data_IF_445369220617
#
_entry.id   IF_445369220617
#
_cell.length_a   1.000
_cell.length_b   1.000
_cell.length_c   1.000
_cell.angle_alpha   90.00
_cell.angle_beta   90.00
_cell.angle_gamma   90.00
#
_symmetry.space_group_name_H-M   'P 1'
#
loop_
_entity.id
_entity.type
_entity.pdbx_description
1 polymer ?
#
# COMPACT_ATOMS: atom_id res chain seq x y z
N UNK A 1 19.63 -0.57 -31.25
CA UNK A 1 18.38 -0.74 -30.83
C UNK A 1 18.07 -0.40 -29.56
N UNK A 2 17.12 0.07 -29.85
CA UNK A 2 16.49 0.31 -28.13
C UNK A 2 15.88 -1.09 -27.90
N UNK A 3 16.08 -1.42 -26.55
CA UNK A 3 15.51 -2.85 -25.99
C UNK A 3 14.40 -2.57 -25.51
N UNK A 4 13.22 -3.37 -26.08
CA UNK A 4 11.91 -3.44 -25.49
C UNK A 4 11.71 -4.40 -24.68
N UNK A 5 11.30 -3.34 -23.14
CA UNK A 5 10.72 -3.72 -22.14
C UNK A 5 9.47 -4.26 -21.45
N UNK A 6 8.93 -5.44 -21.17
CA UNK A 6 8.12 -5.06 -20.24
C UNK A 6 8.17 -5.04 -18.82
N UNK A 7 7.47 -4.43 -18.26
CA UNK A 7 7.34 -4.68 -16.50
C UNK A 7 6.13 -5.21 -15.62
N UNK A 8 6.08 -5.83 -15.16
CA UNK A 8 5.03 -6.45 -13.98
C UNK A 8 5.40 -5.70 -12.95
N UNK A 9 4.70 -5.40 -11.92
CA UNK A 9 4.42 -4.81 -11.17
C UNK A 9 3.74 -5.45 -9.78
N UNK A 10 4.14 -6.21 -8.83
CA UNK A 10 3.05 -7.05 -7.66
C UNK A 10 3.77 -6.46 -6.06
N UNK A 11 2.67 -7.23 -5.41
CA UNK A 11 2.40 -6.46 -4.60
C UNK A 11 2.08 -4.73 -3.86
N UNK A 12 2.82 -4.58 -2.98
CA UNK A 12 2.00 -3.26 -2.50
C UNK A 12 2.65 -1.69 -2.99
N UNK A 13 1.61 -0.43 -2.79
CA UNK A 13 2.47 0.61 -3.30
C UNK A 13 3.57 1.36 -3.15
N UNK A 14 4.27 0.96 -2.09
CA UNK A 14 5.54 1.17 -2.45
C UNK A 14 6.25 -0.14 -3.41
N UNK A 15 6.27 -0.94 -3.44
CA UNK A 15 7.06 -1.78 -4.30
C UNK A 15 6.92 -1.03 -6.20
N UNK A 16 5.47 -0.95 -6.23
CA UNK A 16 4.95 -0.22 -7.50
C UNK A 16 5.90 1.32 -7.53
N UNK A 17 6.06 2.04 -6.72
CA UNK A 17 6.47 3.41 -6.95
C UNK A 17 7.91 2.85 -7.18
N UNK A 18 8.68 1.66 -7.29
CA UNK A 18 9.94 1.29 -7.54
C UNK A 18 10.03 0.75 -8.62
N UNK A 19 9.07 -0.04 -9.46
CA UNK A 19 8.80 -0.52 -10.46
C UNK A 19 8.49 0.81 -11.05
N UNK A 20 8.27 2.08 -10.96
CA UNK A 20 7.91 3.52 -12.10
C UNK A 20 8.84 4.08 -12.02
N UNK A 21 9.95 3.93 -11.03
CA UNK A 21 11.39 4.53 -10.98
C UNK A 21 12.60 3.71 -12.33
N UNK A 22 12.07 2.69 -12.01
CA UNK A 22 12.68 1.75 -12.72
C UNK A 22 12.11 1.70 -14.86
N UNK A 23 11.00 1.85 -14.47
CA UNK A 23 10.84 2.53 -15.89
C UNK A 23 11.32 3.55 -16.33
N UNK A 24 11.28 4.34 -15.15
CA UNK A 24 11.89 6.37 -16.24
C UNK A 24 13.46 5.58 -16.19
N UNK A 25 14.10 5.18 -15.47
CA UNK A 25 15.73 4.58 -15.47
C UNK A 25 15.57 4.24 -17.28
N UNK A 26 14.40 3.30 -17.38
CA UNK A 26 15.05 2.40 -18.65
C UNK A 26 14.49 3.36 -19.87
N UNK A 27 13.40 3.97 -20.08
CA UNK A 27 12.79 5.16 -20.78
C UNK A 27 13.95 6.10 -20.77
N UNK A 28 14.51 6.79 -19.84
CA UNK A 28 15.65 7.47 -20.02
C UNK A 28 16.72 7.41 -20.48
N UNK A 29 17.50 5.76 -20.15
CA UNK A 29 18.55 5.02 -20.88
C UNK A 29 18.13 4.54 -22.57
N UNK A 30 16.45 5.43 -23.34
CA UNK A 30 16.46 4.69 -24.37
C UNK A 30 16.07 3.51 -24.64
N UNK A 31 15.10 2.98 -23.99
CA UNK A 31 14.32 1.78 -23.99
C UNK A 31 12.86 1.99 -24.58
N UNK A 32 12.07 0.91 -24.67
CA UNK A 32 10.71 1.19 -25.23
C UNK A 32 10.07 0.49 -24.28
N UNK A 33 9.03 1.06 -23.54
CA UNK A 33 8.10 0.49 -22.52
C UNK A 33 6.79 -0.18 -23.17
N UNK A 34 6.76 -1.41 -22.99
CA UNK A 34 5.78 -2.18 -23.35
C UNK A 34 4.85 -2.90 -23.02
N UNK A 35 3.39 -2.34 -23.08
CA UNK A 35 2.57 -2.95 -22.40
C UNK A 35 2.03 -4.52 -22.07
N UNK A 36 2.76 -5.30 -23.35
CA UNK A 36 2.62 -6.48 -23.32
C UNK A 36 3.85 -7.02 -23.22
N UNK A 37 3.96 -8.61 -22.66
CA UNK A 37 5.48 -9.38 -22.54
C UNK A 37 5.69 -9.97 -24.35
N UNK A 38 4.59 -10.17 -24.72
CA UNK A 38 4.61 -10.68 -26.44
C UNK A 38 5.68 -9.99 -27.43
N UNK A 39 7.16 -10.61 -27.93
CA UNK A 39 7.54 -9.66 -28.48
C UNK A 39 8.31 -8.27 -27.77
N UNK A 40 8.89 -8.64 -26.73
CA UNK A 40 9.28 -7.68 -25.97
C UNK A 40 10.98 -8.52 -26.07
N UNK A 41 12.17 -7.67 -25.89
CA UNK A 41 13.46 -8.26 -25.58
C UNK A 41 13.63 -8.58 -24.08
N UNK A 42 13.37 -8.10 -23.09
CA UNK A 42 13.11 -8.40 -21.82
C UNK A 42 11.71 -8.09 -20.65
N UNK A 43 11.50 -8.77 -20.19
CA UNK A 43 10.25 -8.50 -18.99
C UNK A 43 11.10 -8.50 -17.68
N UNK A 44 10.68 -7.56 -17.01
CA UNK A 44 11.23 -7.53 -15.49
C UNK A 44 10.35 -7.55 -14.37
N UNK A 45 10.18 -8.63 -13.71
CA UNK A 45 9.03 -8.96 -12.75
C UNK A 45 9.91 -8.27 -11.41
N UNK A 46 8.55 -6.94 -10.82
CA UNK A 46 8.88 -6.57 -9.89
C UNK A 46 8.14 -7.22 -8.49
N UNK A 47 8.53 -8.62 -7.56
CA UNK A 47 8.51 -9.09 -6.72
C UNK A 47 8.05 -8.80 -5.34
N UNK A 48 6.86 -9.36 -4.98
CA UNK A 48 6.56 -9.18 -3.46
C UNK A 48 7.28 -10.50 -2.66
N UNK A 49 7.65 -9.90 -1.62
CA UNK A 49 8.15 -11.62 -0.65
C UNK A 49 7.65 -11.19 1.05
N UNK A 50 7.15 -10.33 1.05
CA UNK A 50 6.40 -9.75 2.11
C UNK A 50 5.42 -11.23 3.08
N UNK A 51 4.46 -11.61 2.48
CA UNK A 51 3.55 -13.05 2.83
C UNK A 51 3.89 -14.08 1.47
N UNK A 52 3.18 -15.19 1.96
CA UNK A 52 3.71 -16.51 1.33
C UNK A 52 2.97 -16.74 -0.12
N UNK A 53 1.88 -15.75 0.02
CA UNK A 53 0.56 -16.05 -0.72
C UNK A 53 1.10 -15.29 -2.14
N UNK A 54 1.87 -13.79 -1.29
CA UNK A 54 2.44 -12.87 -2.63
C UNK A 54 3.79 -13.89 -3.39
N UNK A 55 4.25 -14.65 -2.61
CA UNK A 55 5.60 -15.07 -2.94
C UNK A 55 4.89 -16.55 -4.24
N UNK A 56 4.16 -16.93 -4.10
CA UNK A 56 2.94 -17.69 -4.98
C UNK A 56 2.93 -16.82 -6.29
N UNK A 57 1.86 -15.89 -5.96
CA UNK A 57 1.69 -14.93 -7.36
C UNK A 57 3.04 -14.64 -8.02
N UNK A 58 4.17 -14.15 -6.96
CA UNK A 58 5.32 -13.85 -8.04
C UNK A 58 6.04 -14.96 -8.98
N UNK A 59 6.16 -16.18 -7.96
CA UNK A 59 6.26 -17.57 -8.99
C UNK A 59 5.73 -17.82 -10.32
N UNK A 60 4.39 -17.46 -9.83
CA UNK A 60 3.29 -18.02 -11.07
C UNK A 60 3.83 -16.75 -12.09
N UNK A 61 4.18 -15.58 -12.21
CA UNK A 61 4.13 -14.70 -13.13
C UNK A 61 5.78 -14.79 -13.79
N UNK A 62 6.72 -15.09 -13.03
CA UNK A 62 7.84 -15.60 -13.61
C UNK A 62 7.45 -16.84 -14.41
N UNK A 63 6.83 -17.86 -14.09
CA UNK A 63 7.00 -18.86 -14.66
C UNK A 63 6.18 -18.84 -16.15
N UNK A 64 4.81 -17.66 -15.89
CA UNK A 64 3.98 -17.47 -17.06
C UNK A 64 5.26 -16.69 -18.37
N UNK A 65 6.18 -16.32 -18.01
CA UNK A 65 6.83 -15.78 -18.33
C UNK A 65 8.28 -16.22 -19.23
N UNK A 66 8.18 -17.47 -18.58
CA UNK A 66 9.31 -18.54 -18.84
C UNK A 66 8.64 -19.36 -20.01
N UNK A 67 7.42 -19.16 -19.43
CA UNK A 67 7.08 -20.20 -21.14
C UNK A 67 6.93 -19.27 -22.61
N UNK A 68 7.10 -17.87 -22.41
CA UNK A 68 7.00 -17.12 -23.63
C UNK A 68 8.14 -16.81 -23.89
N UNK A 69 8.98 -17.24 -22.84
CA UNK A 69 10.56 -17.12 -23.47
C UNK A 69 10.82 -18.54 -24.09
N UNK A 70 10.54 -19.61 -23.51
CA UNK A 70 10.65 -21.06 -24.61
C UNK A 70 9.62 -21.42 -25.59
N UNK A 71 8.74 -20.00 -25.58
CA UNK A 71 8.10 -20.08 -27.34
C UNK A 71 8.80 -19.20 -28.07
N UNK A 72 9.75 -18.43 -27.67
CA UNK A 72 10.59 -17.59 -28.70
C UNK A 72 9.97 -16.38 -28.52
N UNK A 73 8.35 -15.58 -28.28
CA UNK A 73 8.20 -14.38 -27.43
C UNK A 73 8.91 -13.80 -27.05
N UNK A 74 9.60 -14.30 -25.87
CA UNK A 74 10.29 -13.41 -25.11
C UNK A 74 12.03 -14.03 -24.89
N UNK A 75 12.84 -13.04 -24.90
CA UNK A 75 14.53 -13.33 -24.69
C UNK A 75 14.84 -13.48 -23.21
N UNK A 76 14.41 -12.74 -22.84
CA UNK A 76 14.95 -12.05 -21.50
C UNK A 76 14.12 -12.24 -20.13
N UNK A 77 14.57 -12.61 -18.69
CA UNK A 77 13.52 -12.63 -17.84
C UNK A 77 15.05 -11.99 -16.73
N UNK A 78 14.24 -10.68 -15.99
CA UNK A 78 14.86 -9.85 -14.67
C UNK A 78 14.15 -10.20 -13.40
N UNK A 79 14.44 -10.46 -12.31
CA UNK A 79 13.50 -10.57 -11.34
C UNK A 79 14.47 -9.25 -10.47
N UNK A 80 13.31 -9.13 -9.84
CA UNK A 80 13.46 -7.67 -8.65
C UNK A 80 12.67 -7.73 -7.43
N UNK A 81 12.69 -7.04 -6.35
CA UNK A 81 11.94 -6.43 -5.51
C UNK A 81 12.21 -7.18 -4.09
N UNK A 82 11.11 -7.66 -3.45
CA UNK A 82 11.21 -7.88 -1.76
C UNK A 82 11.48 -9.42 -1.72
N UNK A 83 10.87 -10.20 -3.18
CA UNK A 83 11.05 -12.14 -2.81
C UNK A 83 12.67 -11.86 -3.26
N UNK A 84 13.31 -11.45 -3.98
CA UNK A 84 14.61 -11.64 -4.60
C UNK A 84 15.70 -11.27 -3.19
N UNK A 85 15.20 -10.30 -2.17
CA UNK A 85 16.25 -9.42 -1.55
C UNK A 85 15.91 -10.39 -0.47
N UNK A 86 14.43 -11.07 -0.22
CA UNK A 86 14.45 -12.32 0.70
C UNK A 86 15.64 -13.61 0.95
N UNK A 87 15.09 -13.89 -0.60
CA UNK A 87 15.58 -15.32 -0.99
C UNK A 87 17.08 -15.36 -1.77
N UNK A 88 17.19 -14.29 -2.10
CA UNK A 88 18.94 -14.30 -2.98
C UNK A 88 19.07 -15.08 -4.24
N UNK A 89 20.35 -15.77 -3.42
CA UNK A 89 21.13 -17.21 -4.58
C UNK A 89 20.13 -17.93 -4.65
N UNK A 90 19.04 -18.22 -3.81
CA UNK A 90 17.94 -19.23 -3.73
C UNK A 90 16.93 -19.06 -5.06
N UNK A 91 16.95 -18.21 -5.30
CA UNK A 91 15.90 -17.38 -6.60
C UNK A 91 16.44 -18.25 -7.61
N UNK A 92 18.03 -17.70 -7.87
CA UNK A 92 18.47 -18.19 -9.65
C UNK A 92 19.06 -19.84 -9.26
N UNK A 93 18.81 -20.39 -8.03
CA UNK A 93 18.95 -21.98 -7.90
C UNK A 93 17.57 -22.34 -8.23
N UNK A 94 16.62 -21.94 -7.53
CA UNK A 94 14.56 -22.79 -8.08
C UNK A 94 14.35 -22.42 -9.03
N UNK A 95 14.62 -21.18 -9.79
CA UNK A 95 14.32 -20.64 -11.08
C UNK A 95 15.79 -20.18 -12.13
N UNK A 96 16.04 -21.28 -12.22
CA UNK A 96 16.63 -21.35 -13.64
C UNK A 96 16.35 -20.43 -15.18
N UNK A 97 15.27 -20.16 -15.32
CA UNK A 97 15.20 -19.54 -16.67
C UNK A 97 15.41 -17.82 -16.33
N UNK A 98 15.46 -17.14 -15.13
CA UNK A 98 15.62 -15.80 -14.62
C UNK A 98 16.95 -15.61 -15.13
N UNK A 99 17.47 -14.90 -16.50
CA UNK A 99 18.80 -13.95 -16.61
C UNK A 99 19.37 -13.17 -15.72
N UNK A 100 18.75 -12.55 -15.14
CA UNK A 100 19.11 -11.05 -14.12
C UNK A 100 18.35 -10.88 -12.59
N UNK A 101 19.07 -10.83 -11.82
CA UNK A 101 18.54 -10.61 -10.61
C UNK A 101 18.49 -9.51 -9.73
N UNK A 102 17.50 -8.82 -9.29
CA UNK A 102 18.22 -7.27 -8.22
C UNK A 102 17.76 -7.12 -7.12
N UNK A 103 18.37 -7.36 -5.98
CA UNK A 103 17.51 -6.98 -4.55
C UNK A 103 17.10 -5.70 -4.42
N UNK A 104 16.52 -5.45 -3.23
CA UNK A 104 15.87 -4.05 -3.27
C UNK A 104 16.67 -2.74 -2.67
N UNK A 105 18.23 -3.22 -2.69
CA UNK A 105 18.87 -1.99 -2.57
C UNK A 105 19.57 -1.54 -3.73
N UNK A 106 18.85 -2.34 -5.40
CA UNK A 106 20.20 -2.14 -6.31
C UNK A 106 18.88 -2.11 -7.89
N UNK A 107 17.96 -1.31 -6.84
CA UNK A 107 16.77 -0.57 -8.35
C UNK A 107 17.45 0.00 -8.87
N UNK A 108 18.49 1.31 -8.77
CA UNK A 108 18.80 1.86 -9.76
C UNK A 108 20.42 1.32 -10.74
N UNK A 109 20.08 0.26 -10.51
CA UNK A 109 21.66 -0.75 -11.93
C UNK A 109 20.44 -1.18 -12.52
N UNK A 110 19.05 -1.39 -12.44
CA UNK A 110 18.20 -1.84 -13.74
C UNK A 110 18.82 -1.92 -14.95
N UNK A 111 19.00 -0.55 -15.46
CA UNK A 111 19.69 0.02 -17.10
C UNK A 111 20.77 -1.27 -17.16
N UNK A 112 22.04 -0.85 -16.28
CA UNK A 112 22.84 -1.73 -16.26
C UNK A 112 22.70 -3.21 -16.34
N UNK A 113 21.54 -3.93 -15.83
CA UNK A 113 21.52 -5.04 -15.14
C UNK A 113 21.11 -5.43 -16.69
N UNK A 114 19.71 -4.86 -17.70
CA UNK A 114 19.22 -5.03 -18.78
C UNK A 114 20.72 -5.05 -19.68
N UNK A 115 21.08 -4.13 -19.50
CA UNK A 115 22.15 -4.22 -20.76
C UNK A 115 23.25 -5.77 -20.63
N UNK A 116 23.34 -5.94 -19.62
CA UNK A 116 24.08 -7.08 -19.22
C UNK A 116 23.70 -8.60 -19.78
N UNK A 117 22.33 -8.59 -19.35
CA UNK A 117 21.52 -9.91 -19.71
C UNK A 117 21.43 -10.39 -21.22
N UNK A 118 20.77 -8.58 -22.32
CA UNK A 118 20.58 -8.68 -23.45
C UNK A 118 22.14 -9.05 -24.02
N UNK A 119 23.47 -8.82 -23.77
CA UNK A 119 24.43 -9.28 -24.12
C UNK A 119 25.04 -10.73 -23.72
N UNK A 120 24.54 -11.32 -22.92
CA UNK A 120 24.45 -12.64 -22.86
C UNK A 120 25.02 -12.74 -21.26
N UNK A 121 25.90 -11.77 -20.53
CA UNK A 121 25.83 -12.28 -18.86
C UNK A 121 24.67 -12.32 -18.43
N UNK A 122 25.10 -12.69 -16.79
CA UNK A 122 24.60 -13.01 -16.24
C UNK A 122 24.41 -11.79 -15.11
N UNK A 123 23.31 -11.67 -13.79
CA UNK A 123 23.21 -10.62 -12.95
C UNK A 123 22.77 -11.13 -11.90
N UNK A 124 23.45 -10.98 -10.70
CA UNK A 124 23.08 -11.07 -9.02
C UNK A 124 23.50 -10.15 -8.43
N UNK A 125 22.71 -9.12 -8.28
CA UNK A 125 23.27 -7.31 -7.52
C UNK A 125 22.63 -7.50 -6.14
N UNK A 126 22.95 -7.49 -5.03
CA UNK A 126 22.11 -6.70 -4.00
C UNK A 126 23.16 -5.78 -2.74
N UNK A 127 23.00 -4.55 -3.18
CA UNK A 127 23.37 -3.43 -2.56
C UNK A 127 22.96 -3.42 -1.24
N UNK A 128 23.60 -2.51 -0.28
CA UNK A 128 23.03 -2.20 0.54
C UNK A 128 21.63 -1.36 1.30
N UNK A 129 20.98 -1.89 1.54
CA UNK A 129 19.67 -1.85 2.09
C UNK A 129 19.13 -0.66 2.44
N UNK A 130 20.30 -0.10 3.53
CA UNK A 130 20.42 1.01 4.35
C UNK A 130 21.17 2.23 3.35
N UNK A 131 21.66 2.05 2.16
CA UNK A 131 21.84 3.42 1.80
C UNK A 131 21.35 4.52 1.36
N UNK A 132 21.07 5.64 1.45
CA UNK A 132 20.31 6.61 1.26
C UNK A 132 19.41 6.60 0.32
N UNK A 133 18.06 7.03 0.53
CA UNK A 133 16.92 6.68 -0.47
C UNK A 133 17.55 7.55 -1.98
N UNK A 134 17.46 6.61 -3.16
CA UNK A 134 18.11 7.01 -4.77
C UNK A 134 16.82 8.00 -4.70
N UNK A 135 16.98 8.99 -5.49
CA UNK A 135 16.23 10.19 -6.36
C UNK A 135 16.08 9.67 -7.60
N UNK A 136 14.64 9.26 -8.13
CA UNK A 136 14.84 9.23 -9.67
C UNK A 136 13.48 9.85 -9.76
N UNK A 137 13.06 9.91 -11.35
CA UNK A 137 11.61 10.07 -12.13
C UNK A 137 11.32 9.15 -11.50
N UNK A 138 10.04 9.11 -12.42
CA UNK A 138 8.98 7.89 -12.39
C UNK A 138 7.98 7.96 -14.08
N UNK A 139 7.57 6.46 -14.37
CA UNK A 139 6.77 6.49 -15.11
C UNK A 139 5.58 6.17 -14.26
N UNK A 140 4.50 6.76 -14.33
CA UNK A 140 3.06 6.66 -13.52
C UNK A 140 2.24 5.50 -14.12
N UNK A 141 2.38 4.48 -13.69
CA UNK A 141 1.05 3.35 -13.93
C UNK A 141 -0.07 3.28 -12.89
N UNK A 142 -0.55 4.33 -12.18
CA UNK A 142 -1.13 4.37 -11.81
C UNK A 142 -3.06 5.30 -12.59
N UNK A 143 -3.74 5.58 -12.74
CA UNK A 143 -5.12 5.55 -13.19
C UNK A 143 -4.36 7.42 -13.00
N UNK A 144 -4.47 7.99 -13.65
CA UNK A 144 -3.81 9.85 -13.82
C UNK A 144 -4.84 10.59 -13.15
N UNK A 145 -5.77 10.67 -12.28
CA UNK A 145 -6.04 11.42 -11.03
C UNK A 145 -5.68 10.78 -9.94
N UNK A 146 -4.59 9.56 -9.80
CA UNK A 146 -4.24 9.39 -8.30
C UNK A 146 -2.96 9.00 -8.41
N UNK A 147 -2.29 9.34 -7.58
CA UNK A 147 -0.58 8.62 -7.20
C UNK A 147 0.07 8.80 -6.03
N UNK A 148 0.65 7.70 -5.59
CA UNK A 148 1.12 7.11 -4.82
C UNK A 148 2.81 8.16 -4.32
N UNK A 149 2.60 9.06 -3.37
CA UNK A 149 4.02 9.70 -2.84
C UNK A 149 4.43 8.81 -2.07
N UNK A 150 5.78 8.31 -1.89
CA UNK A 150 6.87 7.88 -1.16
C UNK A 150 7.56 8.73 -0.42
N UNK A 151 7.56 8.85 1.12
CA UNK A 151 8.37 9.79 1.68
C UNK A 151 9.50 9.53 2.35
N UNK A 152 9.63 7.99 2.53
CA UNK A 152 10.56 6.85 2.99
C UNK A 152 10.45 6.03 2.77
N UNK A 153 11.93 4.82 3.22
CA UNK A 153 12.01 3.81 2.97
C UNK A 153 12.43 3.20 4.27
N UNK A 154 12.01 1.97 4.50
CA UNK A 154 12.63 1.23 5.85
C UNK A 154 11.67 0.79 6.94
N UNK A 155 12.17 0.59 7.88
CA UNK A 155 10.99 0.77 9.47
C UNK A 155 12.16 -0.22 10.42
N UNK A 156 11.97 0.36 11.41
CA UNK A 156 12.51 0.44 12.85
C UNK A 156 12.00 -0.36 13.94
N UNK A 157 10.58 -0.54 13.45
CA UNK A 157 9.42 -0.81 14.50
C UNK A 157 9.67 -2.39 15.07
N UNK A 158 10.51 -2.94 14.05
CA UNK A 158 10.82 -4.42 14.39
C UNK A 158 9.55 -5.35 15.26
N UNK A 159 8.36 -4.96 14.63
CA UNK A 159 7.47 -5.78 14.89
C UNK A 159 7.78 -6.87 14.82
N UNK A 160 7.28 -8.16 15.73
CA UNK A 160 7.54 -9.42 15.89
C UNK A 160 7.36 -10.38 14.55
N UNK A 161 5.89 -10.42 13.99
CA UNK A 161 5.42 -10.78 12.82
C UNK A 161 6.23 -10.29 11.46
N UNK A 162 6.87 -9.20 11.28
CA UNK A 162 7.31 -8.39 10.41
C UNK A 162 8.93 -8.64 9.48
N UNK A 163 9.13 -9.11 8.49
CA UNK A 163 10.04 -9.03 8.09
C UNK A 163 10.56 -7.74 6.85
N UNK A 164 9.98 -6.76 6.95
CA UNK A 164 10.52 -5.34 6.53
C UNK A 164 11.77 -5.08 6.81
N UNK A 165 11.66 -4.90 7.90
CA UNK A 165 13.19 -4.46 8.76
C UNK A 165 14.34 -5.62 7.37
N UNK A 166 14.55 -6.31 7.54
CA UNK A 166 15.38 -7.56 6.77
C UNK A 166 15.55 -7.52 5.12
N UNK A 167 14.14 -6.83 4.41
CA UNK A 167 13.84 -6.52 3.40
C UNK A 167 14.30 -5.33 2.66
N UNK A 168 13.70 -4.11 3.84
CA UNK A 168 13.85 -2.80 3.13
C UNK A 168 15.11 -1.83 4.39
N UNK A 169 15.87 -2.20 4.85
CA UNK A 169 16.70 -2.28 5.97
C UNK A 169 15.91 -1.00 7.00
N UNK A 170 16.52 0.15 7.51
CA UNK A 170 16.46 0.79 8.33
C UNK A 170 15.35 2.43 7.89
N UNK A 171 14.83 2.73 8.99
CA UNK A 171 14.14 3.80 8.29
C UNK A 171 14.84 5.37 7.59
N UNK A 172 14.26 5.29 6.72
CA UNK A 172 15.38 6.29 5.90
C UNK A 172 14.13 7.34 5.34
N UNK A 173 14.18 8.84 5.62
CA UNK A 173 13.65 9.57 5.03
C UNK A 173 14.36 10.16 4.04
N UNK A 174 13.13 10.48 3.11
CA UNK A 174 13.14 11.33 1.90
C UNK A 174 13.70 12.93 2.47
N UNK A 175 14.63 13.61 1.47
CA UNK A 175 14.89 15.02 2.34
C UNK A 175 13.22 16.04 1.61
N UNK A 176 12.78 16.82 2.21
CA UNK A 176 11.70 17.72 2.52
C UNK A 176 11.14 18.13 0.93
N UNK A 177 12.71 18.58 0.41
CA UNK A 177 13.11 19.27 -0.62
C UNK A 177 12.50 18.25 -2.08
N UNK A 178 13.30 17.19 -1.90
CA UNK A 178 12.81 15.93 -2.70
C UNK A 178 11.63 15.35 -2.97
N UNK A 179 11.01 15.41 -2.25
CA UNK A 179 9.50 15.08 -1.89
C UNK A 179 8.81 16.10 -1.74
N UNK A 180 8.84 17.37 -2.29
CA UNK A 180 8.29 18.48 -2.61
C UNK A 180 8.43 18.62 -4.05
N UNK A 181 9.39 18.73 -4.83
CA UNK A 181 9.95 18.55 -6.27
C UNK A 181 9.19 17.71 -6.71
N UNK A 182 9.38 15.98 -6.13
CA UNK A 182 7.98 15.33 -6.78
C UNK A 182 6.85 15.29 -6.61
N UNK A 183 6.18 15.83 -5.32
CA UNK A 183 4.65 16.73 -5.55
C UNK A 183 4.53 17.54 -6.45
N UNK A 184 5.02 18.26 -6.46
CA UNK A 184 4.79 19.12 -7.89
C UNK A 184 4.91 19.11 -8.78
N UNK A 185 5.25 17.94 -9.71
CA UNK A 185 5.33 17.29 -10.36
C UNK A 185 4.32 16.14 -10.75
N UNK A 186 3.79 15.72 -9.99
CA UNK A 186 2.37 15.32 -10.05
C UNK A 186 1.34 15.85 -10.04
N UNK A 187 1.25 16.95 -9.30
CA UNK A 187 0.05 18.10 -9.34
C UNK A 187 0.70 18.68 -10.75
N UNK A 188 1.24 18.98 -11.26
CA UNK A 188 1.77 19.80 -12.63
C UNK A 188 0.89 18.67 -14.10
N UNK A 189 1.38 17.50 -13.49
CA UNK A 189 0.82 16.39 -14.40
C UNK A 189 -0.63 16.47 -14.14
N UNK A 190 -1.56 16.44 -13.48
CA UNK A 190 -3.03 16.54 -13.30
C UNK A 190 -3.53 15.67 -12.29
N UNK A 191 -2.86 15.16 -11.37
CA UNK A 191 -3.10 14.22 -10.03
C UNK A 191 -3.84 15.21 -9.45
N UNK A 192 -4.91 14.38 -8.67
CA UNK A 192 -5.76 15.30 -8.11
C UNK A 192 -6.58 14.10 -6.67
N UNK A 193 -5.87 12.97 -6.44
CA UNK A 193 -5.47 12.19 -5.28
C UNK A 193 -4.16 12.64 -4.88
N UNK A 194 -3.65 12.74 -3.81
CA UNK A 194 -2.28 12.10 -3.59
C UNK A 194 -2.16 11.35 -2.19
N UNK A 195 -1.94 9.76 -2.31
CA UNK A 195 -1.60 9.08 -1.31
C UNK A 195 -0.43 9.04 -0.82
N UNK A 196 -0.36 10.02 0.35
CA UNK A 196 1.34 9.68 1.13
C UNK A 196 1.57 8.47 1.50
N UNK A 197 2.35 7.80 1.35
CA UNK A 197 2.78 6.36 2.39
C UNK A 197 4.27 6.58 2.57
N UNK A 198 5.07 5.48 3.15
CA UNK A 198 6.00 4.69 3.67
C UNK A 198 5.42 3.45 4.50
N UNK A 199 6.46 2.99 4.68
CA UNK A 199 6.48 1.87 6.08
C UNK A 199 5.66 2.12 7.15
N UNK A 200 5.88 3.34 7.76
CA UNK A 200 5.59 4.51 8.76
C UNK A 200 5.37 5.47 8.41
N UNK A 201 4.29 6.88 7.83
CA UNK A 201 4.70 7.96 7.12
C UNK A 201 4.71 8.99 8.77
N UNK A 202 4.34 8.04 10.03
CA UNK A 202 4.43 9.45 11.18
C UNK A 202 5.53 9.22 11.72
N UNK A 203 6.82 8.34 11.13
CA UNK A 203 7.93 8.49 11.63
C UNK A 203 8.99 9.81 10.41
N UNK A 204 8.29 10.10 9.84
CA UNK A 204 9.09 10.67 9.12
C UNK A 204 9.77 12.49 9.54
N UNK A 205 11.16 12.38 9.12
CA UNK A 205 11.94 13.36 9.31
C UNK A 205 12.73 12.90 10.95
N UNK A 206 12.18 11.93 11.76
CA UNK A 206 13.09 11.62 12.90
C UNK A 206 14.34 10.35 12.98
N UNK A 207 14.45 10.39 11.96
CA UNK A 207 16.26 10.09 11.48
C UNK A 207 17.32 11.58 11.35
N UNK A 208 16.57 12.55 11.02
CA UNK A 208 17.35 13.54 10.70
C UNK A 208 17.49 14.69 12.23
N UNK A 209 16.76 14.53 13.32
CA UNK A 209 16.62 15.24 14.36
C UNK A 209 16.21 15.06 15.31
N UNK A 210 15.61 13.87 15.14
CA UNK A 210 15.01 13.05 16.16
C UNK A 210 13.67 13.23 16.33
N UNK A 211 12.76 14.27 15.75
CA UNK A 211 11.92 14.94 15.38
C UNK A 211 10.94 14.41 14.63
N UNK A 212 9.24 14.20 14.48
CA UNK A 212 8.41 13.82 13.24
C UNK A 212 8.36 15.10 12.81
N UNK A 213 8.69 15.17 11.45
CA UNK A 213 8.62 16.39 10.39
C UNK A 213 6.95 16.36 9.90
N UNK A 214 6.30 15.24 9.55
CA UNK A 214 5.35 14.96 8.62
C UNK A 214 3.61 16.17 8.95
N UNK A 215 3.51 16.49 9.82
CA UNK A 215 2.72 17.83 10.30
C UNK A 215 3.62 18.95 8.87
N UNK A 216 4.86 18.84 9.25
CA UNK A 216 5.70 20.23 8.24
C UNK A 216 5.44 19.62 7.12
N UNK A 217 5.80 18.80 6.74
CA UNK A 217 5.11 18.19 5.22
C UNK A 217 4.32 18.28 4.71
N UNK A 218 3.09 17.94 5.57
CA UNK A 218 2.00 18.29 5.32
C UNK A 218 1.25 19.41 4.53
N UNK A 219 1.88 20.45 5.66
CA UNK A 219 1.26 21.64 5.49
C UNK A 219 2.44 21.96 4.28
N UNK A 220 3.08 21.82 4.12
CA UNK A 220 3.65 22.31 2.11
C UNK A 220 3.05 21.26 1.57
N UNK A 221 2.55 20.22 1.46
CA UNK A 221 1.75 19.51 0.46
C UNK A 221 0.36 20.58 0.18
N UNK A 222 -0.24 20.36 1.41
CA UNK A 222 -1.61 21.35 0.90
C UNK A 222 -1.91 22.51 -0.15
N UNK A 223 -0.23 23.02 -0.07
CA UNK A 223 -0.15 24.33 -0.71
C UNK A 223 -0.21 24.22 -2.54
N UNK A 224 0.10 22.68 -3.03
CA UNK A 224 -0.15 22.43 -4.27
C UNK A 224 -1.39 21.82 -4.81
N UNK A 225 -1.87 21.64 -5.93
CA UNK A 225 -2.73 21.62 -6.76
C UNK A 225 -3.57 20.63 -6.37
N UNK A 226 -3.43 19.82 -5.08
CA UNK A 226 -4.19 18.63 -5.40
C UNK A 226 -5.62 18.72 -4.70
N UNK A 227 -6.58 17.92 -5.12
CA UNK A 227 -8.27 17.91 -4.59
C UNK A 227 -7.94 17.60 -3.01
N UNK A 228 -7.20 15.76 -2.98
CA UNK A 228 -7.55 15.34 -2.36
C UNK A 228 -6.09 14.62 -1.47
N UNK A 229 -5.73 14.79 -0.20
CA UNK A 229 -4.22 14.03 0.24
C UNK A 229 -4.90 12.56 1.72
N UNK A 230 -4.50 11.83 1.03
CA UNK A 230 -4.67 10.78 2.02
C UNK A 230 -3.81 10.06 2.47
N UNK A 231 -3.56 9.82 3.90
CA UNK A 231 -2.19 9.12 4.64
C UNK A 231 -2.89 7.96 4.86
N UNK A 232 -1.89 6.80 4.80
CA UNK A 232 -1.43 5.80 4.88
C UNK A 232 -0.22 5.12 5.90
N UNK A 233 -0.98 4.27 6.62
CA UNK A 233 0.28 3.91 7.70
C UNK A 233 0.95 4.67 8.54
N UNK A 234 -0.14 5.12 9.65
CA UNK A 234 0.40 5.90 10.38
C UNK A 234 0.27 4.90 11.79
N UNK A 235 1.36 5.29 12.31
CA UNK A 235 2.07 4.31 13.69
C UNK A 235 1.37 4.97 15.00
N UNK A 236 0.79 4.00 15.91
CA UNK A 236 -0.45 4.87 16.77
C UNK A 236 0.78 5.69 17.98
N UNK A 237 1.95 5.74 18.16
CA UNK A 237 2.65 6.02 19.10
C UNK A 237 2.86 7.56 18.89
N UNK A 238 3.31 7.52 17.35
CA UNK A 238 3.68 8.91 16.91
C UNK A 238 2.64 10.11 16.24
N UNK A 239 1.08 9.52 16.60
CA UNK A 239 0.39 10.55 15.88
C UNK A 239 -0.15 11.44 17.24
N UNK A 240 1.25 13.03 17.23
CA UNK A 240 1.09 13.74 18.14
C UNK A 240 -0.42 14.89 18.05
N UNK A 241 -0.38 16.03 18.86
CA UNK A 241 -1.50 16.48 19.07
C UNK A 241 -1.07 17.57 17.66
N UNK A 242 0.21 18.21 17.19
CA UNK A 242 0.66 19.01 15.89
C UNK A 242 -0.16 18.03 14.69
N UNK A 243 -0.14 16.82 14.61
CA UNK A 243 -0.12 16.47 13.59
C UNK A 243 -1.96 15.96 13.75
N UNK A 244 -2.24 16.07 14.32
CA UNK A 244 -3.96 16.11 14.61
C UNK A 244 -4.61 17.42 14.43
N UNK A 245 -3.99 18.48 14.64
CA UNK A 245 -4.21 19.97 14.50
C UNK A 245 -4.38 19.83 12.78
N UNK A 246 -3.04 19.43 12.07
CA UNK A 246 -2.95 19.76 11.06
C UNK A 246 -4.11 18.96 10.31
N UNK A 247 -4.17 17.49 10.41
CA UNK A 247 -5.44 17.22 9.89
C UNK A 247 -6.60 17.57 9.87
N UNK A 248 -6.99 17.65 11.06
CA UNK A 248 -8.44 18.66 11.21
C UNK A 248 -9.06 19.62 10.54
N UNK A 249 -7.55 20.66 10.04
CA UNK A 249 -7.54 22.07 9.75
C UNK A 249 -7.36 22.14 8.51
N UNK A 250 -6.58 20.78 8.08
CA UNK A 250 -6.52 21.50 6.19
C UNK A 250 -7.63 20.56 5.47
N UNK A 251 -8.49 21.33 4.76
CA UNK A 251 -9.49 20.61 4.46
C UNK A 251 -9.64 19.46 2.64
N UNK A 252 -8.00 19.62 2.05
CA UNK A 252 -7.14 18.67 1.52
C UNK A 252 -7.08 17.36 1.81
N UNK A 253 -6.54 17.02 2.99
CA UNK A 253 -6.13 16.18 4.13
C UNK A 253 -7.67 15.71 4.86
N UNK A 254 -7.53 14.57 3.48
CA UNK A 254 -8.91 13.58 3.98
C UNK A 254 -9.00 13.45 5.44
N UNK A 255 -10.02 13.01 5.61
CA UNK A 255 -10.53 12.58 7.01
C UNK A 255 -10.97 11.31 7.14
N UNK A 256 -9.22 10.13 6.45
CA UNK A 256 -8.83 8.71 6.41
C UNK A 256 -8.18 9.08 7.17
N UNK A 257 -7.62 7.85 8.20
CA UNK A 257 -6.51 7.54 8.64
C UNK A 257 -6.50 6.24 8.59
N UNK A 258 -5.36 5.75 8.42
CA UNK A 258 -5.25 4.06 7.92
C UNK A 258 -3.97 3.67 9.25
N UNK A 259 -4.57 3.07 10.45
CA UNK A 259 -3.55 2.97 11.57
C UNK A 259 -3.44 1.13 11.72
N UNK A 260 -2.45 0.51 11.54
CA UNK A 260 -2.47 -0.76 11.57
C UNK A 260 -2.20 -0.93 13.09
N UNK A 261 -3.60 -1.36 13.63
CA UNK A 261 -3.66 -2.25 15.22
C UNK A 261 -3.01 -3.41 15.45
N UNK A 262 -3.17 -4.41 14.19
CA UNK A 262 -3.22 -5.79 14.46
C UNK A 262 -3.42 -6.52 15.25
N UNK A 263 -3.88 -5.49 16.35
CA UNK A 263 -4.26 -6.60 17.64
C UNK A 263 -4.52 -5.03 18.99
N UNK A 264 -5.17 -5.82 20.13
CA UNK A 264 -5.56 -5.36 21.19
C UNK A 264 -5.02 -5.44 22.39
N UNK A 265 -4.89 -6.64 22.34
CA UNK A 265 -4.70 -7.17 23.84
C UNK A 265 -3.34 -7.10 24.42
N UNK A 266 -3.17 -6.09 25.27
CA UNK A 266 -1.63 -6.25 25.62
C UNK A 266 -0.74 -6.95 26.17
N UNK A 267 -1.05 -8.33 26.43
CA UNK A 267 -0.11 -9.73 26.24
C UNK A 267 -0.06 -9.82 24.74
N UNK A 268 -0.62 -9.66 23.82
CA UNK A 268 -0.60 -10.16 22.31
C UNK A 268 0.26 -8.55 22.04
N UNK A 269 0.14 -7.54 22.11
CA UNK A 269 1.16 -6.19 21.51
C UNK A 269 2.43 -6.71 22.43
N UNK A 270 2.51 -6.74 23.39
CA UNK A 270 3.61 -6.71 24.41
C UNK A 270 4.60 -7.98 23.44
N UNK A 271 4.04 -9.12 22.88
CA UNK A 271 4.54 -9.97 22.82
C UNK A 271 5.12 -9.98 20.91
N UNK A 272 3.92 -9.03 20.50
CA UNK A 272 4.03 -8.89 19.24
C UNK A 272 5.17 -7.35 19.37
N UNK A 273 5.87 -7.28 20.14
CA UNK A 273 6.73 -6.14 20.14
C UNK A 273 6.28 -4.61 19.21
N UNK A 274 4.90 -4.51 19.69
CA UNK A 274 3.74 -3.39 19.37
C UNK A 274 4.28 -2.51 21.02
N UNK A 275 4.39 -1.82 20.45
CA UNK A 275 4.12 -0.09 21.77
C UNK A 275 2.69 0.34 22.23
N UNK A 276 2.67 0.52 23.07
CA UNK A 276 0.96 0.68 23.69
C UNK A 276 0.46 -0.48 24.23
N UNK A 277 -0.62 -0.11 24.98
CA UNK A 277 -1.75 -0.57 25.34
C UNK A 277 -3.35 -0.58 24.95
N UNK A 278 -4.14 -1.10 25.65
CA UNK A 278 -5.68 -1.00 25.16
C UNK A 278 -6.15 0.19 25.36
N UNK A 279 -5.58 0.55 26.47
CA UNK A 279 -6.26 1.74 26.81
C UNK A 279 -5.77 3.23 26.45
N UNK A 280 -4.77 2.72 25.96
CA UNK A 280 -3.29 3.88 25.37
C UNK A 280 -4.13 3.79 23.55
N UNK A 281 -4.57 2.58 22.85
CA UNK A 281 -5.18 2.97 21.76
C UNK A 281 -6.73 3.28 22.11
N UNK A 282 -7.50 3.09 23.00
CA UNK A 282 -9.06 3.80 22.95
C UNK A 282 -8.81 4.98 23.40
N UNK A 283 -7.99 5.21 23.80
CA UNK A 283 -7.84 7.20 24.48
C UNK A 283 -7.39 7.71 23.43
N UNK A 284 -6.17 7.62 22.47
CA UNK A 284 -5.72 7.89 20.94
C UNK A 284 -7.26 7.50 20.18
N UNK A 285 -7.99 6.81 19.87
CA UNK A 285 -9.27 6.81 18.87
C UNK A 285 -9.84 7.44 18.98
N UNK A 286 -10.49 7.61 20.18
CA UNK A 286 -11.56 8.78 20.87
C UNK A 286 -10.94 9.98 20.72
N UNK A 287 -9.68 9.92 21.09
CA UNK A 287 -9.14 11.79 21.04
C UNK A 287 -9.38 12.33 19.24
N UNK A 288 -9.10 11.58 18.61
CA UNK A 288 -9.13 11.17 17.32
C UNK A 288 -10.19 11.58 16.47
N UNK A 289 -11.22 10.96 17.03
CA UNK A 289 -12.67 11.24 16.45
C UNK A 289 -13.42 12.83 17.36
N UNK A 290 -12.61 13.03 18.52
CA UNK A 290 -13.00 14.69 18.78
C UNK A 290 -12.54 15.68 18.33
N UNK A 291 -11.53 15.24 17.73
CA UNK A 291 -10.79 16.10 17.28
C UNK A 291 -10.89 16.38 15.35
N UNK A 292 -11.16 15.18 14.84
CA UNK A 292 -11.57 15.49 13.78
C UNK A 292 -12.73 15.28 13.14
N UNK A 293 -14.28 15.56 12.98
CA UNK A 293 -15.21 15.63 12.28
C UNK A 293 -14.98 14.59 11.49
N UNK A 294 -15.81 13.66 11.31
CA UNK A 294 -16.39 12.90 10.41
C UNK A 294 -15.05 11.58 9.55
N UNK A 295 -14.49 11.70 10.61
CA UNK A 295 -13.36 11.02 10.62
C UNK A 295 -13.41 9.09 10.33
N UNK A 296 -13.32 8.54 9.20
CA UNK A 296 -13.06 7.71 9.10
C UNK A 296 -11.44 6.93 9.70
N UNK A 297 -11.71 5.53 9.88
CA UNK A 297 -10.54 4.96 10.64
C UNK A 297 -10.34 3.68 10.02
N UNK A 298 -9.34 3.60 9.73
CA UNK A 298 -9.07 1.64 8.76
C UNK A 298 -8.16 1.52 9.63
N UNK A 299 -7.93 -0.20 9.67
CA UNK A 299 -6.90 -0.96 10.44
C UNK A 299 -6.48 -2.36 9.97
N UNK A 300 -5.44 -2.49 10.37
CA UNK A 300 -5.03 -3.58 9.59
C UNK A 300 -4.95 -4.95 11.16
N UNK A 301 -5.80 -5.66 10.87
CA UNK A 301 -5.86 -7.19 12.11
C UNK A 301 -5.67 -8.32 11.83
N UNK A 302 -4.84 -8.86 12.75
CA UNK A 302 -4.30 -9.83 12.28
C UNK A 302 -4.65 -11.14 13.38
N UNK A 303 -5.54 -11.99 13.10
CA UNK A 303 -5.99 -13.14 13.70
C UNK A 303 -5.03 -14.46 13.93
N UNK A 304 -4.95 -14.79 15.22
CA UNK A 304 -4.26 -16.27 15.58
C UNK A 304 -2.96 -15.72 15.68
N UNK A 305 -2.31 -14.29 15.88
CA UNK A 305 -0.75 -14.24 16.82
C UNK A 305 -0.29 -15.21 17.71
N UNK A 306 0.44 -15.60 18.08
CA UNK A 306 1.42 -16.48 18.78
C UNK A 306 0.74 -15.94 20.50
N UNK A 307 0.52 -16.57 21.09
CA UNK A 307 0.07 -16.52 22.05
C UNK A 307 -1.74 -15.71 22.67
N UNK A 308 -2.63 -15.68 21.24
CA UNK A 308 -3.63 -15.66 21.44
C UNK A 308 -4.16 -16.86 21.45
N UNK A 309 -5.41 -16.81 23.00
CA UNK A 309 -6.01 -17.29 23.39
C UNK A 309 -7.21 -17.49 22.77
N UNK A 310 -8.59 -17.71 23.23
CA UNK A 310 -9.82 -17.53 23.60
C UNK A 310 -10.22 -16.25 24.29
N UNK A 311 -9.58 -15.60 25.16
CA UNK A 311 -9.59 -14.76 25.84
C UNK A 311 -9.32 -13.26 25.50
N UNK A 312 -7.95 -13.69 24.64
CA UNK A 312 -7.73 -12.38 24.23
C UNK A 312 -8.26 -12.41 22.82
N UNK A 313 -9.08 -13.37 22.11
CA UNK A 313 -9.63 -13.21 20.84
C UNK A 313 -11.34 -12.97 21.12
N UNK A 314 -11.50 -12.98 21.94
CA UNK A 314 -12.99 -12.37 22.61
C UNK A 314 -12.95 -10.78 23.27
N UNK A 315 -12.12 -10.48 23.53
CA UNK A 315 -11.19 -8.80 23.83
C UNK A 315 -10.65 -8.35 22.59
N UNK A 316 -10.43 -8.81 21.67
CA UNK A 316 -10.66 -8.36 20.27
C UNK A 316 -11.88 -8.04 19.49
N UNK A 317 -12.62 -8.87 19.22
CA UNK A 317 -13.70 -8.94 18.63
C UNK A 317 -14.37 -7.86 19.88
N UNK A 318 -14.38 -7.60 21.18
CA UNK A 318 -15.59 -6.60 22.10
C UNK A 318 -14.80 -5.19 21.40
N UNK A 319 -13.58 -5.14 21.43
CA UNK A 319 -12.80 -3.90 21.06
C UNK A 319 -13.08 -3.79 19.50
N UNK A 320 -13.30 -4.52 18.69
CA UNK A 320 -14.09 -3.74 17.47
C UNK A 320 -15.49 -3.68 17.37
N UNK A 321 -16.03 -4.01 17.70
CA UNK A 321 -17.32 -3.77 18.51
C UNK A 321 -17.83 -2.33 18.50
N UNK A 322 -17.35 -2.10 19.72
CA UNK A 322 -17.01 -0.96 20.71
C UNK A 322 -16.48 0.32 19.96
N UNK A 323 -15.21 -0.13 19.32
CA UNK A 323 -14.44 0.99 18.31
C UNK A 323 -15.06 1.18 17.21
N UNK A 324 -15.48 0.53 16.44
CA UNK A 324 -16.55 0.30 15.17
C UNK A 324 -15.05 1.24 14.35
N UNK A 325 -14.29 0.83 13.66
CA UNK A 325 -13.61 1.27 13.07
C UNK A 325 -14.00 0.46 11.47
N UNK A 326 -14.12 1.65 10.37
CA UNK A 326 -14.85 1.47 10.03
C UNK A 326 -14.48 0.30 8.48
N UNK A 327 -12.85 0.45 8.43
CA UNK A 327 -12.46 -0.41 7.24
C UNK A 327 -11.28 -0.93 8.47
N UNK A 328 -11.39 -2.47 8.10
CA UNK A 328 -10.31 -3.25 8.20
C UNK A 328 -9.72 -4.10 7.17
N UNK A 329 -8.47 -4.33 7.26
CA UNK A 329 -7.72 -5.49 6.98
C UNK A 329 -8.00 -6.43 7.62
N UNK A 330 -8.66 -8.12 7.30
CA UNK A 330 -8.12 -9.00 8.93
C UNK A 330 -7.43 -9.80 7.31
N UNK A 331 -6.57 -10.57 8.76
CA UNK A 331 -5.57 -11.34 8.09
C UNK A 331 -5.65 -12.52 9.42
N UNK A 332 -5.77 -14.03 8.56
CA UNK A 332 -5.20 -14.85 9.88
C UNK A 332 -4.02 -14.73 9.78
N UNK A 333 -3.03 -15.03 10.87
CA UNK A 333 -1.75 -14.82 11.01
C UNK A 333 -0.61 -15.84 10.51
N UNK A 334 -0.02 -15.59 9.37
CA UNK A 334 0.97 -16.27 8.70
C UNK A 334 2.50 -16.41 9.06
N UNK A 335 3.30 -17.53 9.34
CA UNK A 335 4.50 -17.20 10.35
C UNK A 335 5.71 -17.21 9.21
N UNK A 336 6.37 -15.84 8.80
CA UNK A 336 6.89 -15.60 7.86
C UNK A 336 8.09 -15.53 8.24
N UNK A 337 9.10 -16.92 7.67
CA UNK A 337 10.62 -17.31 7.91
C UNK A 337 11.58 -15.78 8.39
N UNK A 338 11.95 -16.41 8.91
CA UNK A 338 13.32 -14.89 9.62
C UNK A 338 12.80 -13.61 10.38
N UNK A 339 11.34 -14.01 11.03
CA UNK A 339 10.82 -13.68 11.56
C UNK A 339 10.58 -14.19 13.30
N UNK A 340 10.61 -13.23 14.33
CA UNK A 340 10.70 -13.75 15.93
C UNK A 340 9.73 -14.36 15.87
N UNK A 341 8.21 -13.81 15.72
CA UNK A 341 6.73 -14.65 15.82
C UNK A 341 6.91 -16.06 14.93
N UNK A 342 7.66 -16.29 14.25
CA UNK A 342 7.33 -17.59 13.36
C UNK A 342 8.30 -18.98 14.24
N UNK A 343 9.01 -18.28 15.33
CA UNK A 343 9.75 -18.76 16.02
C UNK A 343 8.99 -19.07 17.68
N UNK A 344 7.50 -18.95 17.40
CA UNK A 344 7.13 -18.81 18.67
C UNK A 344 6.04 -20.05 18.64
N UNK A 345 5.18 -20.31 19.69
CA UNK A 345 4.17 -21.08 19.47
C UNK A 345 2.77 -20.24 18.98
N UNK A 346 2.35 -21.59 17.76
CA UNK A 346 1.42 -20.76 17.00
C UNK A 346 -0.38 -21.57 17.70
N UNK A 347 -1.11 -20.26 17.01
CA UNK A 347 -2.32 -20.41 16.68
C UNK A 347 -2.65 -21.90 15.79
N UNK A 348 -3.10 -23.27 15.81
CA UNK A 348 -3.56 -23.92 14.80
C UNK A 348 -4.25 -22.94 13.32
N UNK A 349 -3.73 -22.79 11.90
CA UNK A 349 -3.74 -22.28 10.64
C UNK A 349 -5.12 -22.21 10.64
N UNK A 350 -5.79 -23.54 10.77
CA UNK A 350 -7.38 -23.27 10.61
C UNK A 350 -8.13 -22.84 11.58
N UNK A 351 -7.91 -22.56 12.55
CA UNK A 351 -7.99 -21.92 14.19
C UNK A 351 -7.96 -19.92 13.76
N UNK A 352 -6.73 -19.87 12.89
CA UNK A 352 -6.14 -18.41 12.89
C UNK A 352 -7.42 -18.10 11.76
N UNK A 353 -7.93 -18.75 10.56
CA UNK A 353 -8.66 -18.82 9.47
C UNK A 353 -10.03 -18.36 10.38
N UNK A 354 -10.73 -19.24 10.83
CA UNK A 354 -11.88 -19.17 11.73
C UNK A 354 -11.93 -17.83 12.03
N UNK A 355 -10.73 -17.33 12.98
CA UNK A 355 -11.12 -16.62 13.68
C UNK A 355 -11.18 -15.15 13.33
N UNK A 356 -10.45 -14.94 11.79
CA UNK A 356 -10.36 -13.91 10.71
C UNK A 356 -11.33 -13.90 10.05
N UNK A 357 -12.10 -15.06 9.81
CA UNK A 357 -13.72 -14.90 9.41
C UNK A 357 -14.83 -14.36 10.13
N UNK A 358 -14.56 -14.83 11.61
CA UNK A 358 -14.87 -14.39 12.50
C UNK A 358 -15.15 -12.68 12.74
N UNK A 359 -14.10 -12.07 12.20
CA UNK A 359 -13.85 -11.21 12.34
C UNK A 359 -14.36 -10.24 11.30
N UNK A 360 -14.32 -10.54 10.12
CA UNK A 360 -14.64 -10.10 8.88
C UNK A 360 -16.44 -9.87 8.75
N UNK A 361 -17.29 -11.04 10.09
CA UNK A 361 -18.65 -11.08 10.05
C UNK A 361 -18.68 -9.51 10.46
N UNK A 362 -18.43 -9.46 12.52
CA UNK A 362 -17.99 -8.25 12.97
C UNK A 362 -18.05 -6.86 12.14
N UNK A 363 -17.04 -6.86 10.70
CA UNK A 363 -16.58 -5.81 10.49
C UNK A 363 -17.00 -5.55 9.12
N UNK A 364 -18.28 -6.56 8.77
CA UNK A 364 -19.79 -6.61 7.35
C UNK A 364 -20.59 -5.68 8.32
N UNK A 365 -21.09 -6.20 9.96
CA UNK A 365 -21.98 -5.09 10.70
C UNK A 365 -21.88 -3.59 11.05
N UNK A 366 -20.51 -3.42 10.78
CA UNK A 366 -19.90 -1.95 11.44
C UNK A 366 -19.98 -1.35 9.80
N UNK A 367 -20.02 -1.82 8.92
CA UNK A 367 -20.11 -1.15 7.71
C UNK A 367 -21.41 -0.85 7.11
N UNK A 368 -22.11 -2.39 7.32
CA UNK A 368 -23.62 -2.25 6.73
C UNK A 368 -24.23 -0.56 7.82
N UNK A 369 -23.78 -1.03 9.16
CA UNK A 369 -25.21 -0.19 9.75
C UNK A 369 -24.25 1.87 9.60
N UNK A 370 -23.29 1.25 8.70
CA UNK A 370 -22.22 3.24 8.52
C UNK A 370 -23.21 3.21 7.00
N UNK A 371 -22.80 2.41 6.54
CA UNK A 371 -23.79 2.69 5.00
C UNK A 371 -25.50 3.10 5.04
N UNK A 372 -25.71 2.15 5.95
CA UNK A 372 -27.51 2.52 6.16
C UNK A 372 -27.56 4.02 6.71
N UNK A 373 -26.41 4.55 7.29
CA UNK A 373 -26.77 5.76 8.24
C UNK A 373 -26.32 7.16 7.25
N UNK A 374 -25.69 6.30 5.99
CA UNK A 374 -25.43 7.44 4.52
C UNK A 374 -26.70 7.74 3.73
N UNK A 375 -27.42 6.69 4.05
CA UNK A 375 -28.83 7.05 3.17
C UNK A 375 -29.48 8.60 3.11
N UNK A 376 -29.46 9.01 1.97
CA UNK A 376 -29.67 10.14 1.14
C UNK A 376 -28.78 11.57 1.41
N UNK A 377 -27.47 11.27 1.73
CA UNK A 377 -26.32 11.86 2.01
C UNK A 377 -25.85 12.25 0.68
N UNK A 378 -25.40 13.78 0.11
CA UNK A 378 -24.89 13.71 -0.75
C UNK A 378 -23.03 13.82 -0.88
N UNK A 379 -22.81 13.10 -0.89
CA UNK A 379 -20.93 12.75 -0.62
C UNK A 379 -20.45 12.98 -2.35
N UNK A 380 -18.94 13.64 -1.98
CA UNK A 380 -17.91 14.09 -2.98
C UNK A 380 -17.57 12.69 -3.70
N UNK A 381 -17.74 12.73 -4.46
CA UNK A 381 -16.88 11.17 -5.17
C UNK A 381 -16.15 11.19 -6.75
N UNK A 382 -14.95 11.01 -6.70
CA UNK A 382 -13.95 10.68 -7.28
C UNK A 382 -14.61 9.79 -8.51
N UNK A 383 -14.86 10.39 -9.49
CA UNK A 383 -14.98 9.42 -11.22
C UNK A 383 -13.66 8.25 -10.93
N UNK A 384 -13.61 6.80 -10.81
CA UNK A 384 -12.87 6.20 -11.63
C UNK A 384 -13.28 5.91 -12.62
N UNK A 385 -14.33 5.74 -13.33
CA UNK A 385 -14.73 4.90 -14.56
C UNK A 385 -16.15 4.75 -14.60
N UNK A 386 -16.25 3.81 -15.63
CA UNK A 386 -17.92 3.13 -15.99
C UNK A 386 -17.42 1.88 -16.12
N UNK A 387 -18.28 1.07 -15.23
CA UNK A 387 -18.36 -0.30 -15.20
C UNK A 387 -19.63 -0.65 -16.20
N UNK A 388 -19.55 -1.48 -17.37
CA UNK A 388 -20.03 -1.65 -18.34
C UNK A 388 -20.90 -3.32 -17.67
N UNK A 389 -20.74 -3.78 -17.08
CA UNK A 389 -21.30 -4.95 -16.44
C UNK A 389 -22.67 -4.19 -15.37
N UNK A 390 -22.31 -3.61 -14.71
CA UNK A 390 -23.26 -2.77 -13.80
C UNK A 390 -24.12 -1.95 -14.63
N UNK A 391 -23.25 -1.50 -15.62
CA UNK A 391 -24.43 -0.31 -16.33
C UNK A 391 -24.11 1.16 -14.94
N UNK A 392 -22.72 1.14 -14.33
CA UNK A 392 -23.12 2.37 -13.67
C UNK A 392 -21.81 2.99 -13.79
N UNK A 393 -21.89 4.68 -13.07
CA UNK A 393 -20.32 4.79 -12.76
C UNK A 393 -19.93 4.63 -11.39
N UNK A 394 -18.39 4.18 -11.59
CA UNK A 394 -18.37 3.82 -10.07
C UNK A 394 -17.16 5.01 -9.97
N UNK A 395 -16.79 5.16 -8.54
CA UNK A 395 -15.87 6.15 -7.99
C UNK A 395 -15.57 5.69 -6.25
N UNK A 396 -15.00 6.85 -5.52
CA UNK A 396 -14.46 6.50 -4.16
C UNK A 396 -14.93 8.24 -3.56
N UNK A 397 -15.59 8.29 -2.28
CA UNK A 397 -15.24 9.25 -1.64
C UNK A 397 -13.92 9.68 -0.76
N UNK A 398 -14.07 9.96 0.24
CA UNK A 398 -13.09 10.47 1.09
C UNK A 398 -13.20 9.00 2.05
N UNK A 399 -14.14 8.32 2.37
CA UNK A 399 -14.49 7.02 2.69
C UNK A 399 -13.34 5.93 2.17
N UNK A 400 -12.92 5.95 0.99
CA UNK A 400 -12.66 4.65 0.32
C UNK A 400 -11.62 5.14 -0.02
N UNK A 401 -10.58 4.31 0.43
CA UNK A 401 -8.96 3.91 -0.69
C UNK A 401 -8.67 3.31 -2.08
N UNK A 402 -8.07 3.85 -2.49
CA UNK A 402 -7.69 3.21 -3.72
C UNK A 402 -7.30 1.49 -3.76
N UNK A 403 -8.10 0.37 -4.46
CA UNK A 403 -7.96 -1.22 -4.76
C UNK A 403 -7.99 -1.64 -3.10
N UNK A 404 -8.27 -1.12 -1.95
CA UNK A 404 -8.20 -1.93 -0.48
C UNK A 404 -9.71 -1.59 -0.10
N UNK A 405 -10.08 -0.85 -0.49
CA UNK A 405 -11.43 -0.53 0.46
C UNK A 405 -12.55 -0.40 -0.75
N UNK A 406 -13.79 -0.73 -0.67
CA UNK A 406 -15.11 -0.80 -1.45
C UNK A 406 -15.24 0.46 -2.05
N UNK A 407 -16.25 0.50 -3.24
CA UNK A 407 -16.30 1.51 -4.06
C UNK A 407 -17.77 2.23 -3.96
N UNK A 408 -18.19 3.16 -4.93
CA UNK A 408 -19.76 3.95 -4.86
C UNK A 408 -20.07 3.26 -6.06
N UNK A 409 -20.96 3.04 -6.60
CA UNK A 409 -21.80 2.73 -7.78
C UNK A 409 -22.60 3.98 -8.09
N UNK A 410 -22.91 4.34 -8.94
CA UNK A 410 -23.70 5.88 -9.05
C UNK A 410 -24.55 6.13 -10.73
N UNK A 411 -25.40 6.02 -10.54
CA UNK A 411 -26.26 6.60 -12.00
C UNK A 411 -25.72 8.32 -12.44
N UNK A 412 -26.41 8.08 -13.54
CA UNK A 412 -25.89 9.92 -13.95
C UNK A 412 -26.60 10.05 -15.50
N UNK A 413 -27.28 10.84 -15.39
CA UNK A 413 -27.86 11.52 -16.67
C UNK A 413 -26.93 12.16 -18.05
N UNK A 414 -25.73 11.65 -17.47
CA UNK A 414 -24.77 12.41 -18.51
C UNK A 414 -23.29 11.11 -18.36
N UNK A 415 -22.61 11.42 -18.83
CA UNK A 415 -21.28 11.11 -19.10
C UNK A 415 -20.40 11.89 -17.99
N UNK A 416 -19.50 10.94 -17.37
CA UNK A 416 -18.50 11.38 -16.04
C UNK A 416 -17.54 10.94 -16.29
N UNK A 417 -16.43 11.66 -16.27
CA UNK A 417 -15.09 11.35 -16.97
C UNK A 417 -14.18 10.73 -15.44
N UNK A 418 -13.60 9.98 -16.18
CA UNK A 418 -12.51 9.28 -14.77
C UNK A 418 -11.43 10.35 -14.48
N UNK A 419 -11.42 10.91 -12.93
CA UNK A 419 -11.12 11.55 -12.50
C UNK A 419 -11.34 13.11 -12.22
N UNK A 420 -13.04 13.06 -12.58
CA UNK A 420 -13.95 14.21 -12.35
C UNK A 420 -14.34 13.84 -10.84
N UNK A 421 -14.59 15.07 -10.21
CA UNK A 421 -14.97 15.20 -8.81
C UNK A 421 -16.48 15.22 -9.06
N UNK A 422 -17.97 14.33 -8.48
CA UNK A 422 -19.24 14.60 -8.82
C UNK A 422 -19.88 14.73 -7.17
N UNK A 423 -21.18 15.43 -7.19
CA UNK A 423 -21.84 15.26 -5.76
C UNK A 423 -22.88 13.79 -6.32
N UNK A 424 -22.77 12.73 -5.33
CA UNK A 424 -23.84 11.79 -5.63
C UNK A 424 -24.63 11.39 -4.12
N UNK A 425 -25.93 11.60 -4.40
CA UNK A 425 -26.40 11.68 -3.48
C UNK A 425 -26.76 9.78 -3.15
N UNK A 426 -26.29 9.31 -2.47
CA UNK A 426 -27.00 7.82 -1.58
C UNK A 426 -27.91 7.48 -1.83
N UNK A 427 -28.17 6.64 -1.95
CA UNK A 427 -29.82 5.56 -2.37
C UNK A 427 -29.57 4.50 -1.45
N UNK A 428 -28.51 3.76 -1.23
CA UNK A 428 -28.63 2.50 -0.21
C UNK A 428 -27.27 2.01 -0.13
N UNK A 429 -26.92 0.43 0.06
CA UNK A 429 -25.97 -0.15 -0.25
C UNK A 429 -26.09 -1.21 -1.09
N UNK A 430 -24.83 -2.10 -1.55
CA UNK A 430 -24.89 -3.33 -1.72
C UNK A 430 -24.04 -4.37 -2.07
N UNK A 431 -23.71 -5.30 -1.11
CA UNK A 431 -22.80 -6.15 -0.60
C UNK A 431 -21.66 -5.43 -0.24
N UNK A 432 -22.05 -4.43 0.68
CA UNK A 432 -21.04 -3.77 1.50
C UNK A 432 -20.75 -1.97 0.64
N UNK A 433 -20.85 -2.10 -0.67
CA UNK A 433 -20.36 -1.03 -1.24
C UNK A 433 -21.70 0.24 -1.32
N UNK A 434 -21.06 1.00 -1.68
CA UNK A 434 -22.76 2.24 -1.36
C UNK A 434 -22.61 2.54 -3.30
N UNK A 435 -24.65 2.90 -3.42
CA UNK A 435 -25.35 3.36 -4.49
C UNK A 435 -25.74 4.44 -4.19
N UNK A 436 -25.80 4.72 -5.50
CA UNK A 436 -26.42 6.22 -5.80
C UNK A 436 -26.42 6.98 -6.75
N UNK A 437 -27.08 8.20 -7.05
CA UNK A 437 -27.03 8.85 -8.29
C UNK A 437 -26.97 10.62 -8.61
N UNK A 438 -26.05 11.13 -9.31
CA UNK A 438 -25.60 11.77 -9.04
C UNK A 438 -27.03 12.91 -8.98
N UNK A 439 -26.41 13.74 -8.01
CA UNK A 439 -27.19 15.11 -7.64
C UNK A 439 -27.23 16.11 -8.25
N UNK A 440 -27.92 16.59 -8.70
CA UNK A 440 -28.61 17.71 -9.83
C UNK A 440 -28.03 18.92 -8.44
N UNK A 441 -27.43 20.02 -8.73
CA UNK A 441 -26.84 21.12 -8.47
C UNK A 441 -28.32 21.89 -7.87
#
# INVERSE_FOLDING_TARGET
MAYKLHFISLGCAKNMVNCEQMMALCRDAGMELCPSPEGCDAAVVNTCGFLSSANEEAIENILAMAELKKAGKLKKILVTGCMTQRYQGEVAKELPEVDGILGTGSYKDIVDAVETVMTGGTVSRFDDINAPVDEFGRVLTTPGHYAFLRIAEGCDNWCAFCIIPKLRGKYRSRTMEHVLAEARQLADSGVRELIVIAQDITRYGMDWDGKPHLADLLEELCKLDFHWIRLHYLYPEWIDDRLIDVIAREDKILKYLDIPLQHCNDKILKKMNRRGDKKYLCALLDKLRERIPGLVLRTSIIAGLPGEGEEEFDELCDFLREQKLLRAGVFPYSPEEGTRAAKMERVDSDEAARRAERIVDIQSEIIDAWNDERQGDVMEVLCEGFDGQSMLFVGRSYAESPDIDGRIYFSAPRDVAAGEFVPVRITGAMDGELTGELAEE
#
